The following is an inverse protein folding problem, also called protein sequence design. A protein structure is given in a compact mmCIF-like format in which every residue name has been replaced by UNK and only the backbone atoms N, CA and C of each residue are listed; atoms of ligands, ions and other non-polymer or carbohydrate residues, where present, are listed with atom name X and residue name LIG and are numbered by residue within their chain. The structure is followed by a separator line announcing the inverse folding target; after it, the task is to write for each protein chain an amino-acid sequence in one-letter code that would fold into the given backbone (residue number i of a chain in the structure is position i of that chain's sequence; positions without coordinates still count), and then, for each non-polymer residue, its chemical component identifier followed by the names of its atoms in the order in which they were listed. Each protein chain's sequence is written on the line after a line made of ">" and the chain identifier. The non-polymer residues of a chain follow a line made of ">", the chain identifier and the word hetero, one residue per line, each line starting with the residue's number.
data_IF_467557739879
#
_entry.id   IF_467557739879
#
_cell.length_a   1.000
_cell.length_b   1.000
_cell.length_c   1.000
_cell.angle_alpha   90.00
_cell.angle_beta   90.00
_cell.angle_gamma   90.00
#
_symmetry.space_group_name_H-M   'P 1'
#
loop_
_entity.id
_entity.type
_entity.pdbx_description
1 polymer ?
#
# COMPACT_ATOMS: atom_id res chain seq x y z
N UNK A 1 -5.04 -16.48 -14.57
CA UNK A 1 -5.64 -15.05 -15.48
C UNK A 1 -6.42 -14.92 -14.30
N UNK A 2 -7.16 -13.64 -13.36
CA UNK A 2 -7.89 -13.53 -13.01
C UNK A 2 -9.31 -13.01 -13.65
N UNK A 3 -10.50 -13.73 -14.02
CA UNK A 3 -11.68 -12.93 -14.65
C UNK A 3 -12.17 -11.72 -13.71
N UNK A 4 -12.34 -10.61 -13.93
CA UNK A 4 -12.89 -9.60 -13.08
C UNK A 4 -14.29 -9.58 -14.31
N UNK A 5 -15.38 -9.66 -13.50
CA UNK A 5 -16.39 -9.59 -14.17
C UNK A 5 -17.38 -8.25 -13.66
N UNK A 6 -17.18 -7.38 -14.01
CA UNK A 6 -17.77 -5.95 -14.20
C UNK A 6 -19.19 -6.08 -14.57
N UNK A 7 -20.34 -6.02 -13.50
CA UNK A 7 -21.66 -5.91 -13.78
C UNK A 7 -22.19 -4.38 -13.14
N UNK A 8 -23.01 -3.63 -14.10
CA UNK A 8 -23.43 -2.12 -13.54
C UNK A 8 -24.93 -2.93 -13.46
N UNK A 9 -25.82 -2.26 -12.52
CA UNK A 9 -26.92 -2.41 -11.57
C UNK A 9 -27.32 -0.46 -12.29
N UNK A 10 -28.53 -0.84 -13.24
CA UNK A 10 -29.57 -0.08 -13.50
C UNK A 10 -30.44 0.37 -12.18
N UNK A 11 -30.42 0.83 -11.09
CA UNK A 11 -31.92 0.61 -10.59
C UNK A 11 -32.63 1.71 -11.08
N UNK A 12 -34.28 1.45 -11.51
CA UNK A 12 -35.35 1.67 -12.05
C UNK A 12 -35.35 3.23 -12.05
N UNK A 13 -35.77 3.97 -13.04
CA UNK A 13 -36.64 4.74 -13.17
C UNK A 13 -36.36 6.65 -11.95
N UNK A 14 -35.28 6.81 -11.33
CA UNK A 14 -35.49 7.80 -10.65
C UNK A 14 -34.11 9.05 -9.95
N UNK A 15 -33.08 7.47 -9.81
CA UNK A 15 -32.25 8.00 -9.08
C UNK A 15 -31.26 7.53 -10.52
N UNK A 16 -30.20 8.50 -10.97
CA UNK A 16 -28.84 8.42 -11.45
C UNK A 16 -27.60 7.79 -11.02
N UNK A 17 -28.16 6.62 -9.66
CA UNK A 17 -27.30 6.03 -9.32
C UNK A 17 -26.92 4.47 -9.56
N UNK A 18 -25.81 3.92 -11.02
CA UNK A 18 -25.64 2.93 -11.15
C UNK A 18 -24.62 1.93 -9.83
N UNK A 19 -24.91 1.63 -9.39
CA UNK A 19 -24.05 0.69 -8.33
C UNK A 19 -23.21 -0.26 -9.55
N UNK A 20 -22.00 -0.18 -9.09
CA UNK A 20 -20.76 -1.09 -9.35
C UNK A 20 -20.33 -2.15 -8.74
N UNK A 21 -20.56 -3.48 -9.77
CA UNK A 21 -20.27 -4.77 -8.90
C UNK A 21 -18.91 -5.04 -9.92
N UNK A 22 -17.56 -6.06 -8.83
CA UNK A 22 -16.75 -6.66 -9.39
C UNK A 22 -16.65 -7.81 -8.72
N UNK A 23 -16.65 -9.18 -9.21
CA UNK A 23 -16.42 -10.19 -9.02
C UNK A 23 -14.96 -10.88 -9.48
N UNK A 24 -14.21 -10.96 -8.79
CA UNK A 24 -12.85 -11.88 -9.37
C UNK A 24 -12.75 -13.21 -8.54
N UNK A 25 -12.82 -14.25 -9.92
CA UNK A 25 -12.74 -15.90 -8.85
C UNK A 25 -11.64 -16.08 -8.86
N UNK A 26 -11.62 -16.82 -7.84
CA UNK A 26 -9.98 -17.38 -7.37
C UNK A 26 -10.24 -19.10 -8.39
N UNK A 27 -8.92 -19.10 -9.11
CA UNK A 27 -8.97 -20.35 -10.22
C UNK A 27 -8.23 -21.63 -9.57
N UNK A 28 -7.65 -21.43 -8.36
CA UNK A 28 -6.29 -22.14 -8.15
C UNK A 28 -5.89 -21.92 -6.49
N UNK A 29 -7.22 -22.36 -5.80
CA UNK A 29 -7.33 -22.97 -4.58
C UNK A 29 -6.88 -23.99 -4.12
N UNK A 30 -6.04 -24.01 -3.35
CA UNK A 30 -5.51 -25.25 -2.88
C UNK A 30 -5.22 -24.96 -0.77
N UNK A 31 -6.78 -25.46 -0.79
CA UNK A 31 -7.08 -25.62 1.00
C UNK A 31 -6.05 -27.01 1.60
N UNK A 32 -5.35 -27.75 0.79
CA UNK A 32 -4.88 -28.50 1.26
C UNK A 32 -3.85 -28.37 1.47
N UNK A 33 -2.78 -26.90 1.23
CA UNK A 33 -1.58 -26.41 1.28
C UNK A 33 -1.72 -25.84 2.61
N UNK A 34 -2.41 -26.06 3.78
CA UNK A 34 -3.19 -25.00 4.78
C UNK A 34 -3.11 -26.39 6.01
N UNK A 35 -3.10 -27.80 5.70
CA UNK A 35 -3.45 -28.14 6.95
C UNK A 35 -2.35 -28.09 7.71
N UNK A 36 -1.17 -27.97 7.86
CA UNK A 36 -0.02 -27.85 8.73
C UNK A 36 -0.17 -26.85 9.42
N UNK A 37 -1.22 -25.75 9.69
CA UNK A 37 -1.00 -24.44 10.20
C UNK A 37 -2.50 -24.56 10.34
N UNK A 38 -3.30 -25.61 10.71
CA UNK A 38 -4.79 -25.58 11.20
C UNK A 38 -4.60 -25.64 12.91
N UNK A 39 -3.38 -26.46 13.51
CA UNK A 39 -3.65 -26.51 14.75
C UNK A 39 -2.84 -25.47 15.62
N UNK A 40 -1.76 -25.13 14.90
CA UNK A 40 -1.02 -23.95 15.27
C UNK A 40 -1.05 -22.44 14.91
N UNK A 41 0.00 -21.78 15.28
CA UNK A 41 0.02 -20.41 15.37
C UNK A 41 1.43 -20.37 14.49
N UNK A 42 1.17 -19.34 13.19
CA UNK A 42 1.95 -18.87 13.04
C UNK A 42 2.76 -17.94 13.72
N UNK A 43 3.81 -17.57 13.88
CA UNK A 43 4.67 -16.59 14.19
C UNK A 43 4.70 -15.23 13.28
N UNK A 44 4.27 -14.13 14.23
CA UNK A 44 3.80 -12.65 13.46
C UNK A 44 2.72 -12.86 12.19
N UNK A 45 1.77 -14.00 12.19
CA UNK A 45 0.75 -14.07 11.60
C UNK A 45 -0.30 -14.01 12.44
N UNK A 46 -1.27 -13.51 11.67
CA UNK A 46 -3.02 -13.11 12.45
C UNK A 46 -3.82 -13.86 12.51
N UNK A 47 -3.16 -15.26 13.06
CA UNK A 47 -3.82 -16.40 13.39
C UNK A 47 -4.34 -16.74 14.59
N UNK A 48 -3.59 -16.30 15.61
CA UNK A 48 -3.53 -16.20 16.93
C UNK A 48 -4.69 -15.04 17.43
N UNK A 49 -4.55 -13.77 16.83
CA UNK A 49 -5.30 -12.55 16.95
C UNK A 49 -6.63 -12.55 16.50
N UNK A 50 -6.93 -13.57 15.35
CA UNK A 50 -8.11 -13.87 14.75
C UNK A 50 -8.62 -14.74 15.99
N UNK A 51 -8.28 -15.78 16.14
CA UNK A 51 -8.96 -16.83 17.37
C UNK A 51 -9.09 -15.99 18.21
N UNK A 52 -8.59 -15.49 18.96
CA UNK A 52 -8.44 -14.34 20.23
C UNK A 52 -9.66 -13.75 20.62
N UNK A 53 -9.87 -12.55 18.74
CA UNK A 53 -11.11 -11.80 18.62
C UNK A 53 -12.41 -12.03 17.94
N UNK A 54 -11.95 -13.20 17.45
CA UNK A 54 -13.49 -13.90 16.85
C UNK A 54 -14.32 -15.22 17.19
N UNK A 55 -12.89 -16.02 18.07
CA UNK A 55 -13.06 -17.51 18.37
C UNK A 55 -12.80 -18.40 17.16
N UNK A 56 -12.78 -18.14 15.84
CA UNK A 56 -12.62 -18.32 14.75
C UNK A 56 -11.76 -17.91 13.79
N UNK A 57 -11.09 -18.54 13.16
CA UNK A 57 -10.37 -18.09 12.18
C UNK A 57 -10.52 -18.59 10.48
N UNK A 58 -10.29 -18.36 9.48
CA UNK A 58 -10.02 -19.33 8.13
C UNK A 58 -9.05 -19.77 7.83
N UNK A 59 -8.71 -20.58 8.28
CA UNK A 59 -7.61 -21.71 8.05
C UNK A 59 -7.29 -21.66 6.52
N UNK A 60 -8.21 -22.22 5.35
CA UNK A 60 -8.09 -22.61 4.08
C UNK A 60 -7.84 -20.98 3.15
N UNK A 61 -7.25 -21.18 2.79
CA UNK A 61 -6.98 -19.55 2.11
C UNK A 61 -6.43 -18.41 2.70
N UNK A 62 -6.40 -18.80 4.33
CA UNK A 62 -6.67 -17.59 5.26
C UNK A 62 -7.36 -16.34 5.25
N UNK A 63 -8.52 -16.60 4.85
CA UNK A 63 -9.72 -15.48 4.62
C UNK A 63 -9.14 -13.91 4.53
N UNK A 64 -9.91 -12.85 5.67
CA UNK A 64 -9.47 -11.42 5.15
C UNK A 64 -8.08 -11.39 5.91
N UNK A 65 -7.65 -12.14 6.63
CA UNK A 65 -6.17 -12.56 7.22
C UNK A 65 -5.23 -12.31 6.55
N UNK A 66 -5.74 -12.73 4.66
CA UNK A 66 -4.86 -13.32 3.55
C UNK A 66 -4.90 -11.74 2.55
N UNK A 67 -3.55 -11.59 1.98
CA UNK A 67 -3.46 -10.61 1.20
C UNK A 67 -4.28 -11.25 -0.26
N UNK A 68 -4.81 -11.78 -0.09
CA UNK A 68 -6.08 -11.98 -1.43
C UNK A 68 -7.19 -10.77 -1.29
N UNK A 69 -7.65 -10.78 -0.27
CA UNK A 69 -8.60 -9.42 -0.27
C UNK A 69 -8.20 -8.25 -0.92
N UNK A 70 -7.04 -7.89 -1.02
CA UNK A 70 -6.60 -6.74 -1.63
C UNK A 70 -6.78 -6.49 -3.36
N UNK A 71 -7.18 -7.71 -3.75
CA UNK A 71 -7.50 -7.29 -5.04
C UNK A 71 -8.59 -6.86 -5.06
N UNK A 72 -9.96 -7.20 -4.31
CA UNK A 72 -10.93 -5.99 -4.55
C UNK A 72 -10.58 -4.20 -4.11
N UNK A 73 -9.50 -3.77 -3.00
CA UNK A 73 -8.88 -2.75 -3.05
C UNK A 73 -8.55 -2.41 -4.04
N UNK A 74 -7.74 -2.79 -5.09
CA UNK A 74 -7.00 -2.88 -6.11
C UNK A 74 -8.17 -2.64 -7.63
N UNK A 75 -9.46 -3.01 -7.43
CA UNK A 75 -10.43 -2.88 -8.57
C UNK A 75 -10.68 -1.65 -8.46
N UNK A 76 -11.03 -1.81 -6.74
CA UNK A 76 -12.19 0.13 -6.75
C UNK A 76 -10.98 0.93 -6.89
N UNK A 77 -9.33 0.62 -6.69
CA UNK A 77 -8.59 1.83 -6.54
C UNK A 77 -8.53 2.38 -8.61
N UNK A 78 -8.67 1.38 -9.33
CA UNK A 78 -8.86 1.48 -10.61
C UNK A 78 -9.96 2.29 -11.42
N UNK A 79 -11.18 2.45 -10.24
CA UNK A 79 -12.76 3.22 -10.69
C UNK A 79 -12.37 4.75 -10.16
N UNK A 80 -11.48 4.54 -9.02
CA UNK A 80 -11.16 5.98 -7.93
C UNK A 80 -10.01 6.69 -9.12
N UNK A 81 -8.92 6.57 -9.82
CA UNK A 81 -7.87 6.20 -10.93
C UNK A 81 -8.80 7.19 -12.06
N UNK A 82 -10.20 6.28 -12.31
CA UNK A 82 -10.64 6.60 -13.55
C UNK A 82 -11.45 8.31 -13.01
N UNK A 83 -12.16 8.29 -12.14
CA UNK A 83 -12.28 9.69 -11.67
C UNK A 83 -10.79 10.91 -10.88
N UNK A 84 -9.91 10.39 -11.06
CA UNK A 84 -9.08 11.27 -10.57
C UNK A 84 -8.24 11.60 -11.88
N UNK A 85 -8.08 10.91 -12.89
CA UNK A 85 -7.57 11.31 -14.41
C UNK A 85 -8.21 12.49 -15.30
N UNK A 86 -8.95 12.98 -14.99
CA UNK A 86 -9.71 13.92 -15.77
C UNK A 86 -8.99 15.43 -14.90
N UNK A 87 -8.93 15.29 -14.43
CA UNK A 87 -8.03 16.30 -12.95
C UNK A 87 -6.25 16.63 -12.76
N UNK A 88 -5.82 15.59 -13.63
CA UNK A 88 -4.60 15.33 -13.86
C UNK A 88 -3.89 14.88 -12.69
N UNK A 89 -4.43 14.28 -11.84
CA UNK A 89 -4.20 13.25 -10.44
C UNK A 89 -3.40 12.26 -11.37
N UNK A 90 -1.99 12.15 -10.51
CA UNK A 90 -1.58 10.66 -11.62
C UNK A 90 -0.57 9.88 -9.98
N UNK A 91 -0.99 9.40 -9.65
CA UNK A 91 0.00 8.51 -8.75
C UNK A 91 1.02 7.43 -9.17
N UNK A 92 1.75 7.30 -8.75
CA UNK A 92 3.40 6.01 -9.09
C UNK A 92 3.60 5.93 -7.85
N UNK A 93 3.73 4.35 -7.87
CA UNK A 93 4.73 3.61 -6.68
C UNK A 93 5.47 2.98 -7.16
N UNK A 94 6.68 2.71 -6.37
CA UNK A 94 7.96 1.79 -7.05
C UNK A 94 8.55 1.69 -5.42
N UNK A 95 9.06 0.02 -5.61
CA UNK A 95 9.60 -0.39 -4.44
C UNK A 95 10.99 0.10 -4.16
N UNK A 96 11.48 0.82 -3.42
CA UNK A 96 12.35 2.14 -2.51
C UNK A 96 13.54 1.25 -1.76
N UNK A 97 13.05 0.40 -1.23
CA UNK A 97 13.66 -0.87 -0.25
C UNK A 97 13.68 -1.93 -0.41
N UNK A 98 14.43 -2.73 -0.42
CA UNK A 98 14.63 -4.68 -0.07
C UNK A 98 15.61 -4.75 0.79
N UNK A 99 14.99 -5.20 2.02
CA UNK A 99 16.06 -5.43 3.16
C UNK A 99 17.17 -3.90 3.12
N UNK A 100 18.23 -3.78 3.21
CA UNK A 100 19.62 -3.82 3.01
C UNK A 100 19.75 -2.38 1.79
N UNK A 101 19.11 -2.93 0.77
CA UNK A 101 19.23 -2.14 -0.83
C UNK A 101 18.32 -1.38 -0.46
N UNK A 102 19.08 0.19 -1.09
CA UNK A 102 18.05 1.62 -1.41
C UNK A 102 18.01 1.64 -2.79
N UNK A 103 16.98 2.02 -3.59
CA UNK A 103 17.36 2.95 -4.98
C UNK A 103 18.04 4.03 -4.55
N UNK A 104 18.24 4.61 -5.99
CA UNK A 104 18.37 5.95 -5.84
C UNK A 104 17.40 6.45 -7.11
N UNK A 105 16.46 6.96 -6.71
CA UNK A 105 14.95 7.37 -7.71
C UNK A 105 15.06 8.77 -7.25
N UNK A 106 14.60 9.23 -8.25
CA UNK A 106 13.97 11.28 -8.52
C UNK A 106 12.44 10.52 -8.93
N UNK A 107 11.82 11.38 -7.48
CA UNK A 107 10.68 10.38 -7.48
C UNK A 107 9.76 11.38 -8.26
N UNK A 108 9.85 12.57 -8.82
CA UNK A 108 9.46 13.60 -9.65
C UNK A 108 8.94 13.10 -11.34
N UNK A 109 10.25 12.38 -11.51
CA UNK A 109 10.55 12.14 -12.93
C UNK A 109 9.70 10.48 -13.33
N UNK A 110 9.64 9.78 -12.16
CA UNK A 110 9.14 8.82 -12.45
C UNK A 110 8.34 8.23 -12.98
N UNK A 111 7.56 7.21 -14.40
CA UNK A 111 6.55 6.57 -14.37
C UNK A 111 6.08 5.38 -14.00
N UNK A 112 5.05 4.67 -14.79
CA UNK A 112 4.81 4.04 -14.29
C UNK A 112 5.83 2.55 -15.23
N UNK A 113 6.01 3.26 -16.51
CA UNK A 113 6.73 2.51 -17.47
C UNK A 113 7.98 1.88 -17.24
N UNK A 114 8.61 2.77 -16.19
CA UNK A 114 9.83 2.75 -15.30
C UNK A 114 9.72 2.00 -14.14
N UNK A 115 8.74 1.94 -13.52
CA UNK A 115 8.46 0.91 -12.25
C UNK A 115 7.89 -0.69 -12.95
N UNK A 116 7.56 -0.71 -14.45
CA UNK A 116 7.04 -1.85 -14.51
C UNK A 116 8.03 -2.82 -15.55
N UNK A 117 9.34 -1.80 -16.30
CA UNK A 117 10.25 -2.48 -16.73
C UNK A 117 11.05 -3.67 -15.85
N UNK A 118 11.41 -3.70 -14.80
CA UNK A 118 11.61 -4.27 -13.75
C UNK A 118 11.07 -5.04 -13.16
N UNK A 119 11.23 -6.70 -12.99
CA UNK A 119 9.94 -7.78 -11.80
C UNK A 119 9.58 -7.28 -10.53
N UNK A 120 10.93 -6.26 -10.05
CA UNK A 120 11.00 -6.38 -8.29
C UNK A 120 10.44 -4.68 -8.63
N UNK A 121 9.58 -4.18 -9.80
CA UNK A 121 9.33 -3.05 -9.95
C UNK A 121 10.05 -1.91 -9.31
N UNK A 122 11.03 -1.60 -9.11
CA UNK A 122 12.03 -0.54 -9.24
C UNK A 122 12.55 0.12 -10.06
N UNK A 123 12.43 1.30 -10.63
CA UNK A 123 13.08 2.00 -11.22
C UNK A 123 14.46 2.47 -11.48
N UNK A 124 15.70 2.21 -10.72
CA UNK A 124 16.62 1.89 -10.76
C UNK A 124 17.15 0.66 -11.53
N UNK A 125 17.88 0.19 -12.28
CA UNK A 125 18.08 -1.11 -12.84
C UNK A 125 19.11 -1.64 -11.94
N UNK A 126 20.44 -0.81 -11.16
CA UNK A 126 21.21 -1.50 -10.42
C UNK A 126 20.89 -1.82 -9.04
N UNK A 127 20.01 -0.80 -8.55
CA UNK A 127 19.20 -1.43 -6.87
C UNK A 127 18.37 -2.83 -7.53
N UNK A 128 17.54 -2.24 -8.61
CA UNK A 128 16.47 -3.47 -9.29
C UNK A 128 16.87 -5.12 -9.16
N UNK A 129 18.44 -5.31 -9.78
CA UNK A 129 19.05 -6.19 -9.49
C UNK A 129 19.73 -6.98 -8.23
N UNK A 130 20.25 -5.79 -7.41
CA UNK A 130 20.74 -6.15 -6.42
C UNK A 130 19.34 -6.78 -5.28
N UNK A 131 18.18 -6.26 -5.39
CA UNK A 131 17.05 -6.93 -4.63
C UNK A 131 16.59 -7.73 -5.07
N UNK A 132 16.83 -7.87 -6.65
CA UNK A 132 16.17 -9.42 -7.04
C UNK A 132 17.23 -10.48 -6.99
N UNK A 133 18.29 -10.36 -6.62
CA UNK A 133 19.55 -11.03 -5.48
C UNK A 133 19.12 -11.06 -4.53
N UNK A 134 18.89 -10.45 -3.63
CA UNK A 134 18.52 -10.71 -2.40
C UNK A 134 17.26 -11.38 -1.90
N UNK A 135 16.12 -10.82 -2.71
CA UNK A 135 14.76 -11.52 -2.43
C UNK A 135 15.52 -13.36 -3.26
N UNK A 136 16.02 -13.22 -3.91
CA UNK A 136 16.36 -14.84 -4.08
C UNK A 136 17.23 -15.60 -3.14
N UNK A 137 18.25 -14.63 -2.95
CA UNK A 137 18.49 -15.16 -1.38
C UNK A 137 17.67 -15.95 -0.51
N UNK A 138 16.98 -15.21 -0.39
CA UNK A 138 16.09 -15.20 0.79
C UNK A 138 14.77 -16.26 0.94
N UNK A 139 14.86 -16.78 -0.27
CA UNK A 139 14.07 -17.73 -1.02
C UNK A 139 15.07 -19.00 -0.84
N UNK A 140 16.00 -19.01 -1.44
CA UNK A 140 16.56 -20.12 -1.07
C UNK A 140 17.19 -20.52 0.15
N UNK A 141 17.25 -19.50 1.19
CA UNK A 141 17.08 -19.78 2.14
C UNK A 141 16.07 -19.93 3.23
N UNK A 142 14.90 -20.13 2.37
CA UNK A 142 13.24 -20.36 3.20
C UNK A 142 12.46 -19.68 4.06
N UNK A 143 13.26 -18.22 3.83
CA UNK A 143 13.19 -16.96 4.62
C UNK A 143 12.37 -15.84 3.85
N UNK A 144 12.36 -14.64 3.96
CA UNK A 144 11.77 -13.56 3.32
C UNK A 144 11.84 -12.59 4.35
N UNK A 145 12.70 -11.69 3.12
CA UNK A 145 13.00 -9.98 3.18
C UNK A 145 11.72 -8.61 3.53
N UNK A 146 11.33 -7.77 4.03
CA UNK A 146 10.95 -6.46 3.99
C UNK A 146 11.98 -5.49 3.15
N UNK A 147 10.65 -4.61 3.24
CA UNK A 147 11.78 -3.36 3.09
C UNK A 147 10.43 -1.75 2.69
N UNK A 148 10.82 -1.06 2.12
CA UNK A 148 9.58 -0.14 1.62
C UNK A 148 9.58 0.26 0.39
N UNK A 149 7.89 0.54 -0.28
CA UNK A 149 7.57 1.27 -1.56
C UNK A 149 7.59 2.80 -1.20
N UNK A 150 8.30 3.89 -1.86
CA UNK A 150 7.64 5.01 -1.96
C UNK A 150 6.34 5.09 -2.57
N UNK A 151 5.60 6.10 -2.76
CA UNK A 151 4.65 6.72 -3.64
C UNK A 151 4.61 8.40 -3.81
N UNK A 152 4.36 8.32 -4.86
CA UNK A 152 4.15 10.15 -5.41
C UNK A 152 2.85 9.74 -6.23
N UNK A 153 1.80 10.94 -5.46
CA UNK A 153 0.92 11.41 -6.25
C UNK A 153 0.87 12.91 -6.61
N UNK A 154 1.10 13.36 -8.01
CA UNK A 154 1.64 14.36 -8.47
C UNK A 154 0.31 15.21 -8.65
N UNK A 155 -0.23 16.08 -9.04
CA UNK A 155 -1.16 17.08 -9.54
C UNK A 155 -2.74 17.30 -8.80
N UNK A 156 -2.71 16.41 -7.01
CA UNK A 156 -3.14 17.04 -6.64
C UNK A 156 -3.74 18.53 -6.53
N UNK A 157 -4.54 18.83 -6.32
CA UNK A 157 -5.15 20.88 -5.88
C UNK A 157 -5.04 20.89 -4.85
N UNK A 158 -4.18 22.35 -4.48
CA UNK A 158 -4.40 22.85 -3.06
C UNK A 158 -5.72 22.72 -2.88
N UNK A 159 -5.93 22.29 -1.19
CA UNK A 159 -7.78 22.38 -0.98
C UNK A 159 -8.11 21.50 -0.35
N UNK A 160 -7.43 19.87 -0.59
CA UNK A 160 -8.55 18.90 -0.49
C UNK A 160 -7.60 18.37 0.72
N UNK A 161 -8.90 18.06 1.94
CA UNK A 161 -8.23 17.64 3.25
C UNK A 161 -9.85 18.26 4.18
N UNK A 162 -9.81 17.10 4.92
CA UNK A 162 -11.02 17.64 6.16
C UNK A 162 -11.01 17.57 7.38
N UNK A 163 -10.04 18.48 7.82
CA UNK A 163 -9.53 18.86 9.33
C UNK A 163 -10.42 18.95 10.04
N UNK A 164 -10.56 18.78 11.20
CA UNK A 164 -9.89 18.51 12.49
C UNK A 164 -9.45 16.92 12.01
N UNK A 165 -10.44 15.59 12.30
CA UNK A 165 -10.31 14.63 12.68
C UNK A 165 -10.01 13.64 10.90
N UNK A 166 -10.40 14.31 10.18
CA UNK A 166 -9.98 13.90 8.42
C UNK A 166 -9.57 14.28 7.96
N UNK A 167 -7.90 14.32 8.48
CA UNK A 167 -6.59 15.55 7.76
C UNK A 167 -6.84 14.56 6.85
N UNK A 168 -6.20 15.11 5.11
CA UNK A 168 -5.52 13.88 4.60
C UNK A 168 -4.49 13.25 4.71
N UNK A 169 -3.06 13.82 5.44
CA UNK A 169 -2.23 12.78 5.87
C UNK A 169 -2.61 11.54 6.79
N UNK A 170 -3.86 11.92 8.07
CA UNK A 170 -4.34 10.35 8.44
C UNK A 170 -5.15 9.96 8.10
N UNK A 171 -5.49 10.12 6.78
CA UNK A 171 -6.92 9.26 6.38
C UNK A 171 -5.64 8.17 4.94
N UNK A 172 -4.85 8.89 4.79
CA UNK A 172 -3.59 8.02 3.79
C UNK A 172 -3.00 7.43 4.97
N UNK A 173 -2.48 7.67 5.99
CA UNK A 173 -1.86 6.68 6.69
C UNK A 173 -2.75 5.73 7.03
N UNK A 174 -3.98 6.08 7.35
CA UNK A 174 -4.84 5.03 7.86
C UNK A 174 -4.98 4.07 7.04
N UNK A 175 -4.91 4.22 5.44
CA UNK A 175 -5.39 3.58 4.06
C UNK A 175 -4.09 2.63 4.54
N UNK A 176 -2.79 3.12 4.18
CA UNK A 176 -1.59 2.74 3.89
C UNK A 176 -1.64 1.41 5.46
N UNK A 177 -1.93 1.82 6.24
CA UNK A 177 -1.43 0.81 7.92
C UNK A 177 -2.58 -0.42 7.51
N UNK A 178 -3.48 0.01 7.08
CA UNK A 178 -4.95 -1.14 6.54
C UNK A 178 -4.25 -2.37 5.52
N UNK A 179 -3.24 -2.19 4.46
CA UNK A 179 -2.47 -2.81 4.02
C UNK A 179 -2.20 -4.25 5.02
N UNK A 180 -2.37 -5.26 4.66
CA UNK A 180 -1.31 -6.14 5.25
C UNK A 180 0.04 -5.90 5.22
N UNK A 181 0.81 -6.64 6.29
CA UNK A 181 2.51 -6.54 6.18
C UNK A 181 2.94 -4.84 7.04
N UNK A 182 1.61 -4.14 6.18
CA UNK A 182 2.66 -2.28 6.72
C UNK A 182 2.85 -2.50 8.15
N UNK A 183 3.78 -1.75 8.23
CA UNK A 183 4.14 -1.62 9.90
C UNK A 183 4.87 0.25 9.88
N UNK A 184 4.88 0.63 8.93
CA UNK A 184 5.18 1.98 8.96
C UNK A 184 4.82 2.90 7.92
N UNK A 185 4.53 4.05 8.15
CA UNK A 185 4.15 5.15 7.18
C UNK A 185 4.83 6.78 7.41
N UNK A 186 5.69 7.05 6.11
CA UNK A 186 6.09 8.49 6.94
C UNK A 186 5.21 9.92 5.52
N UNK A 187 5.04 10.78 5.62
CA UNK A 187 4.99 12.11 4.54
C UNK A 187 5.66 12.70 4.83
N UNK A 188 6.30 13.33 3.44
CA UNK A 188 7.27 14.15 3.17
C UNK A 188 8.57 13.95 4.23
N UNK A 189 9.25 14.52 4.84
CA UNK A 189 10.30 14.26 5.22
C UNK A 189 10.33 13.23 6.55
N UNK A 190 9.17 12.87 6.82
CA UNK A 190 8.86 11.73 7.76
C UNK A 190 9.45 11.88 9.21
N UNK A 191 10.61 10.56 9.44
CA UNK A 191 11.06 11.09 10.65
C UNK A 191 12.28 11.79 10.55
N UNK A 192 12.99 11.76 9.45
CA UNK A 192 14.39 12.14 9.31
C UNK A 192 13.89 14.18 9.56
N UNK A 193 12.50 14.63 9.36
CA UNK A 193 12.01 15.99 9.68
C UNK A 193 12.35 16.24 11.14
N UNK A 194 12.01 15.18 12.16
CA UNK A 194 12.01 15.45 13.49
C UNK A 194 13.46 15.77 13.94
N UNK A 195 14.76 15.64 12.84
CA UNK A 195 15.90 16.10 13.44
C UNK A 195 16.43 17.30 12.89
N UNK A 196 15.58 18.19 12.46
CA UNK A 196 15.38 19.56 11.63
C UNK A 196 15.13 20.41 12.52
N UNK A 197 15.58 21.60 11.93
CA UNK A 197 15.07 22.99 13.02
C UNK A 197 14.23 23.04 11.45
N UNK A 198 13.38 24.42 12.84
CA UNK A 198 12.12 24.83 11.60
C UNK A 198 12.85 25.70 10.56
N UNK A 199 13.41 26.63 10.92
CA UNK A 199 14.11 27.05 9.62
C UNK A 199 14.98 26.87 8.37
N UNK A 200 15.36 25.26 8.65
CA UNK A 200 15.72 24.33 7.97
C UNK A 200 14.69 23.60 7.24
N UNK A 201 13.82 23.02 8.17
CA UNK A 201 12.32 22.32 7.69
C UNK A 201 11.33 23.06 6.68
N UNK A 202 11.24 24.09 7.23
CA UNK A 202 9.90 25.12 6.65
C UNK A 202 10.30 25.50 5.13
N UNK A 203 8.86 24.75 4.71
CA UNK A 203 9.20 25.02 2.99
C UNK A 203 8.48 26.44 2.32
N UNK A 204 9.40 26.78 1.88
CA UNK A 204 9.19 28.87 1.61
C UNK A 204 8.47 28.76 0.69
N UNK A 205 7.21 29.49 0.46
CA UNK A 205 5.93 29.53 0.14
C UNK A 205 6.55 30.88 -1.35
N UNK A 206 6.28 30.49 -2.42
CA UNK A 206 6.62 31.64 -3.48
C UNK A 206 5.19 31.63 -4.55
N UNK A 207 5.36 32.41 -5.62
CA UNK A 207 4.67 32.33 -6.45
C UNK A 207 5.29 32.23 -8.42
N UNK A 208 5.21 30.98 -8.61
CA UNK A 208 6.06 30.73 -10.07
C UNK A 208 4.80 31.81 -10.69
N UNK A 209 6.00 31.76 -12.08
CA UNK A 209 5.72 32.82 -13.31
C UNK A 209 4.53 32.83 -13.88
N UNK A 210 3.55 31.34 -13.88
CA UNK A 210 1.93 31.11 -13.94
C UNK A 210 1.23 32.07 -12.43
N UNK A 211 1.76 32.24 -11.41
CA UNK A 211 1.09 33.41 -10.49
C UNK A 211 0.46 32.02 -9.62
N UNK A 212 1.16 30.28 -9.80
CA UNK A 212 0.51 29.69 -8.73
C UNK A 212 1.20 29.70 -7.55
N UNK A 213 0.83 29.52 -6.25
CA UNK A 213 1.28 29.27 -5.18
C UNK A 213 2.32 27.97 -5.08
N UNK A 214 3.72 27.60 -4.82
CA UNK A 214 4.28 26.87 -4.79
C UNK A 214 5.13 27.21 -3.31
N UNK A 215 5.82 26.10 -3.15
CA UNK A 215 7.07 25.82 -2.12
C UNK A 215 8.54 25.47 -2.94
N UNK A 216 9.48 25.89 -2.32
CA UNK A 216 11.01 25.64 -2.65
C UNK A 216 11.32 24.65 -2.37
N UNK A 217 10.88 23.57 -1.37
CA UNK A 217 11.53 22.29 -1.09
C UNK A 217 9.92 21.71 -0.53
N UNK A 218 9.83 20.31 -0.43
CA UNK A 218 8.31 19.91 -0.07
C UNK A 218 9.03 18.79 0.78
N UNK A 219 9.00 19.67 2.05
CA UNK A 219 9.62 18.42 3.49
C UNK A 219 8.11 18.31 3.94
N UNK A 220 6.98 19.05 4.08
CA UNK A 220 5.90 19.01 4.29
C UNK A 220 4.92 17.60 3.76
N UNK A 221 6.10 17.12 2.46
CA UNK A 221 5.46 15.95 1.54
C UNK A 221 3.80 16.22 1.21
N UNK A 222 3.45 17.48 0.55
CA UNK A 222 2.20 18.04 -0.16
C UNK A 222 1.21 18.23 0.55
N UNK A 223 1.25 18.26 2.01
CA UNK A 223 0.20 18.21 2.92
C UNK A 223 0.84 19.23 4.38
N UNK A 224 0.02 19.97 4.37
CA UNK A 224 -0.30 20.71 5.63
C UNK A 224 -1.39 21.63 6.28
N UNK A 225 -1.41 21.08 7.58
CA UNK A 225 -2.56 21.31 8.60
C UNK A 225 -3.38 20.24 8.06
N UNK A 226 -3.12 19.38 7.44
CA UNK A 226 -3.96 17.93 6.87
C UNK A 226 -4.63 18.35 5.54
N UNK A 227 -4.46 19.67 5.11
CA UNK A 227 -4.97 19.61 3.60
C UNK A 227 -3.55 19.96 2.37
N UNK A 228 -3.96 19.02 1.49
CA UNK A 228 -2.97 19.61 0.32
C UNK A 228 -2.68 21.17 -0.33
N UNK A 229 -1.22 21.14 0.05
CA UNK A 229 -0.77 22.55 -0.36
C UNK A 229 -0.81 22.46 -2.21
N UNK A 230 -0.94 21.88 -3.13
CA UNK A 230 -0.90 21.66 -4.40
C UNK A 230 0.54 21.31 -4.75
N UNK A 231 1.68 20.68 -3.98
CA UNK A 231 3.21 19.92 -3.92
C UNK A 231 2.39 18.65 -4.04
N UNK A 232 3.18 17.55 -4.72
CA UNK A 232 3.02 16.16 -5.04
C UNK A 232 3.10 15.62 -3.77
N UNK A 233 2.36 14.75 -3.02
CA UNK A 233 1.97 14.51 -1.71
C UNK A 233 2.71 12.74 -1.82
N UNK A 234 3.94 12.56 -1.04
CA UNK A 234 5.45 11.83 -1.73
C UNK A 234 4.93 11.22 0.09
N UNK A 235 5.06 9.69 0.10
CA UNK A 235 4.82 8.62 1.31
C UNK A 235 5.87 7.45 1.12
N UNK A 236 6.16 7.37 2.33
CA UNK A 236 6.87 6.00 2.20
C UNK A 236 6.19 4.98 3.52
N UNK A 237 5.81 3.96 2.53
CA UNK A 237 5.96 2.79 3.15
C UNK A 237 6.40 2.05 3.58
N UNK A 238 6.72 1.32 4.97
CA UNK A 238 7.27 0.11 5.42
C UNK A 238 6.63 -1.43 5.59
N UNK A 239 7.18 -2.22 5.04
CA UNK A 239 6.65 -3.27 5.04
C UNK A 239 7.58 -4.31 6.10
N UNK A 240 7.26 -4.91 6.48
CA UNK A 240 7.86 -6.28 8.02
C UNK A 240 7.53 -7.42 5.85
N UNK A 241 8.83 -8.30 6.74
CA UNK A 241 8.95 -9.60 6.04
C UNK A 241 7.69 -10.54 6.12
N UNK A 242 7.42 -11.32 4.66
CA UNK A 242 6.14 -11.60 5.58
C UNK A 242 6.13 -13.24 6.63
N UNK A 243 5.50 -12.99 6.79
CA UNK A 243 5.45 -13.81 8.55
C UNK A 243 5.78 -15.97 8.31
N UNK A 244 5.20 -15.77 7.20
CA UNK A 244 4.89 -17.74 6.60
C UNK A 244 7.00 -17.60 6.00
N UNK A 245 7.17 -18.17 6.56
CA UNK A 245 8.45 -19.12 5.86
C UNK A 245 8.75 -20.42 6.30
N UNK A 246 9.56 -20.87 5.28
CA UNK A 246 10.18 -22.02 5.04
C UNK A 246 11.14 -23.47 6.25
N UNK A 247 11.20 -22.20 7.46
CA UNK A 247 12.16 -22.62 8.32
C UNK A 247 11.15 -22.92 9.65
N UNK A 248 11.49 -23.68 10.31
CA UNK A 248 11.14 -24.43 11.75
C UNK A 248 11.20 -22.94 12.41
N UNK A 249 10.20 -22.86 12.97
CA UNK A 249 9.91 -21.78 14.40
C UNK A 249 9.18 -22.37 15.33
N UNK A 250 9.84 -21.87 16.44
CA UNK A 250 8.99 -22.12 18.24
C UNK A 250 7.87 -21.49 17.92
N UNK A 251 6.91 -21.90 18.34
CA UNK A 251 5.60 -21.55 18.27
C UNK A 251 4.22 -22.95 19.52
N UNK A 252 3.04 -22.01 19.97
CA UNK A 252 2.45 -22.44 20.45
C UNK A 252 1.05 -23.58 19.17
N UNK A 253 0.58 -24.40 19.87
CA UNK A 253 -0.51 -24.96 19.30
C UNK A 253 -2.43 -24.22 19.67
N UNK A 254 -3.08 -24.58 19.36
CA UNK A 254 -4.56 -23.69 19.90
C UNK A 254 -4.86 -23.98 21.46
N UNK A 255 -4.49 -25.15 21.92
CA UNK A 255 -4.73 -25.50 23.37
C UNK A 255 -3.56 -24.75 24.16
N UNK A 256 -2.12 -23.98 23.90
CA UNK A 256 -1.28 -23.50 24.09
C UNK A 256 -0.13 -24.20 24.91
N UNK A 257 0.46 -25.42 24.32
CA UNK A 257 1.12 -26.23 24.39
C UNK A 257 2.27 -25.66 23.35
N UNK A 258 3.46 -25.60 23.50
CA UNK A 258 4.41 -25.37 22.78
C UNK A 258 4.60 -27.03 21.95
N UNK A 259 4.91 -26.25 20.50
CA UNK A 259 5.60 -26.53 19.22
C UNK A 259 6.38 -26.22 18.48
N UNK A 260 6.53 -26.65 17.29
CA UNK A 260 7.67 -26.19 16.32
C UNK A 260 6.14 -26.49 15.08
N UNK A 261 6.62 -24.99 13.83
CA UNK A 261 5.51 -25.02 13.16
C UNK A 261 6.56 -25.35 11.65
N UNK A 262 6.70 -26.00 10.92
CA UNK A 262 7.44 -25.81 9.77
C UNK A 262 6.52 -25.64 8.73
N UNK A 263 6.20 -24.57 8.20
CA UNK A 263 5.16 -24.56 7.22
C UNK A 263 5.39 -24.76 6.01
N UNK A 264 4.86 -25.27 4.83
CA UNK A 264 4.83 -26.40 3.71
C UNK A 264 4.02 -25.12 2.58
N UNK A 265 4.62 -25.45 1.71
CA UNK A 265 3.60 -24.54 0.13
C UNK A 265 4.32 -23.73 -0.29
N UNK A 266 3.57 -22.76 -1.27
CA UNK A 266 4.51 -21.83 -1.68
C UNK A 266 4.33 -20.48 -0.83
N UNK A 267 5.26 -19.81 -0.77
CA UNK A 267 5.50 -18.95 0.36
C UNK A 267 6.04 -17.45 -1.22
N UNK A 268 5.73 -16.70 -0.65
CA UNK A 268 6.30 -15.27 -1.10
C UNK A 268 7.06 -14.51 -0.34
N UNK A 269 8.90 -14.79 -0.82
CA UNK A 269 10.06 -14.19 0.09
C UNK A 269 9.50 -12.60 0.07
N UNK A 270 9.12 -11.70 -0.62
CA UNK A 270 9.10 -10.49 -0.69
C UNK A 270 7.92 -10.04 -1.25
N UNK A 271 6.35 -9.37 -0.64
CA UNK A 271 5.85 -8.98 -0.66
C UNK A 271 5.66 -7.56 -1.32
N UNK A 272 6.74 -7.06 -1.55
CA UNK A 272 6.80 -5.44 -2.08
C UNK A 272 6.52 -5.42 -3.52
N UNK A 273 6.87 -5.88 -4.42
CA UNK A 273 6.57 -5.69 -5.60
C UNK A 273 5.04 -5.88 -6.42
N UNK A 274 4.33 -6.87 -5.29
CA UNK A 274 2.76 -7.21 -5.31
C UNK A 274 2.48 -5.86 -4.61
N UNK A 275 2.84 -5.44 -3.44
CA UNK A 275 2.17 -4.32 -3.44
C UNK A 275 2.26 -3.02 -3.59
N UNK A 276 2.97 -2.77 -4.86
CA UNK A 276 2.91 -1.58 -5.21
C UNK A 276 1.54 -0.99 -5.89
N UNK A 277 0.79 -2.16 -6.51
CA UNK A 277 -0.63 -1.41 -7.03
C UNK A 277 -1.49 -1.42 -5.66
N UNK A 278 -1.08 -2.09 -4.93
CA UNK A 278 -2.31 -1.95 -3.71
C UNK A 278 -1.75 -0.67 -2.85
N UNK A 279 -0.46 0.08 -2.85
CA UNK A 279 -0.58 1.25 -2.08
C UNK A 279 -1.20 2.09 -3.22
N UNK A 280 -0.60 2.27 -4.30
CA UNK A 280 -1.27 3.36 -5.67
C UNK A 280 -2.80 3.45 -5.85
N UNK A 281 -3.86 2.20 -5.34
CA UNK A 281 -4.89 1.79 -5.76
C UNK A 281 -5.52 2.84 -4.04
N UNK A 282 -4.78 2.44 -3.01
CA UNK A 282 -5.22 2.91 -1.52
C UNK A 282 -5.00 4.71 -1.75
N UNK A 283 -4.49 5.09 -2.51
CA UNK A 283 -3.70 6.24 -2.66
C UNK A 283 -4.66 6.85 -3.42
N UNK A 284 -5.27 6.22 -4.63
CA UNK A 284 -6.35 6.80 -5.65
C UNK A 284 -7.61 6.60 -4.92
N UNK A 285 -7.81 5.90 -3.93
CA UNK A 285 -9.21 5.83 -3.28
C UNK A 285 -9.29 6.83 -2.00
N UNK A 286 -8.42 7.26 -1.37
CA UNK A 286 -8.38 7.85 -0.54
C UNK A 286 -8.49 9.79 -1.01
N UNK A 287 -7.80 10.20 -1.96
CA UNK A 287 -7.80 11.30 -2.86
C UNK A 287 -9.42 11.26 -3.69
N UNK A 288 -9.92 10.07 -3.86
CA UNK A 288 -11.41 10.25 -4.85
C UNK A 288 -12.14 10.45 -3.34
N UNK A 289 -12.13 10.03 -2.36
CA UNK A 289 -13.09 10.60 -1.70
C UNK A 289 -12.73 11.99 -0.89
N UNK A 290 -11.14 12.29 -0.41
CA UNK A 290 -11.54 13.55 -0.49
C UNK A 290 -11.96 14.60 -1.32
N UNK A 291 -11.90 13.95 -3.10
CA UNK A 291 -12.26 15.19 -4.21
C UNK A 291 -13.78 15.21 -4.10
N UNK A 292 -14.48 14.28 -3.68
CA UNK A 292 -15.73 14.11 -3.73
C UNK A 292 -16.32 15.13 -2.20
N UNK A 293 -15.33 14.58 -1.51
CA UNK A 293 -15.86 15.75 -0.21
C UNK A 293 -15.62 17.11 -0.37
N UNK A 294 -14.39 17.38 -0.84
CA UNK A 294 -14.13 18.86 -1.61
C UNK A 294 -15.37 19.58 -2.33
N UNK A 295 -15.88 18.90 -3.60
CA UNK A 295 -16.93 19.25 -4.04
C UNK A 295 -18.35 19.10 -3.54
N UNK A 296 -18.67 18.51 -2.65
CA UNK A 296 -19.88 18.45 -1.47
C UNK A 296 -19.53 19.75 -0.49
N UNK A 297 -18.26 20.35 -0.36
CA UNK A 297 -17.74 21.76 0.76
C UNK A 297 -18.09 22.68 0.22
N UNK A 298 -17.13 22.86 -1.22
CA UNK A 298 -16.52 24.11 -1.79
C UNK A 298 -17.73 24.21 -3.32
N UNK A 299 -18.07 23.39 -3.69
CA UNK A 299 -18.70 23.29 -4.96
C UNK A 299 -17.99 22.94 -6.10
#
# INVERSE_FOLDING_TARGET
>A
CAVITIASYETSSRSNSSTIAMLVRTIDARSHDYANVETAYRPSHADYTYDAKFGVRAVAGGGRASARETVGRVAAGAVAEAILAPLGVRIVAWVDEVEHVVAAVDGDRVTRADVDATAVRCPDPVAAAAMTACIEGARKDGDSVGGVIRAVAHGVPAGWGAPVFDKLDADLAKAMLSIPAVKGFELGSGFAGARLRGSTHNDEIYRDDAGRVRTRTNRAGGVVGGIANGEPITMRIAFKPTATIMRAQPTIDRDGNATTLAPRGRHDPCVLPRAVPIVEAMTALVLADHFLRHRGQCG
#
